data_IF_825567080050
#
_entry.id   IF_825567080050
#
_cell.length_a   1.000
_cell.length_b   1.000
_cell.length_c   1.000
_cell.angle_alpha   90.00
_cell.angle_beta   90.00
_cell.angle_gamma   90.00
#
_symmetry.space_group_name_H-M   'P 1'
#
loop_
_entity.id
_entity.type
_entity.pdbx_description
1 polymer ?
#
# COMPACT_ATOMS: atom_id res chain seq x y z
N UNK A 1 -30.66 -26.99 4.08
CA UNK A 1 -30.12 -25.98 2.89
C UNK A 1 -28.95 -25.31 2.94
N UNK A 2 -27.96 -25.12 2.04
CA UNK A 2 -27.04 -23.99 1.98
C UNK A 2 -27.47 -22.44 1.61
N UNK A 3 -26.93 -21.59 2.33
CA UNK A 3 -27.30 -20.61 1.55
C UNK A 3 -26.47 -19.87 0.49
N UNK A 4 -26.89 -19.49 -0.60
CA UNK A 4 -26.34 -19.26 -1.60
C UNK A 4 -25.57 -18.35 -1.56
N UNK A 5 -24.23 -18.72 -1.53
CA UNK A 5 -22.82 -17.61 -1.60
C UNK A 5 -22.78 -16.36 -2.22
N UNK A 6 -23.57 -15.07 -1.32
CA UNK A 6 -23.25 -14.37 -2.39
C UNK A 6 -21.96 -13.63 -2.34
N UNK A 7 -22.00 -13.24 -4.17
CA UNK A 7 -20.75 -12.97 -4.86
C UNK A 7 -20.41 -11.18 -4.95
N UNK A 8 -21.63 -10.62 -4.48
CA UNK A 8 -21.52 -9.42 -4.54
C UNK A 8 -20.79 -8.62 -3.81
N UNK A 9 -20.28 -9.02 -2.23
CA UNK A 9 -19.21 -8.51 -1.79
C UNK A 9 -17.71 -8.63 -2.09
N UNK A 10 -17.15 -9.59 -3.03
CA UNK A 10 -16.48 -9.66 -3.76
C UNK A 10 -16.13 -8.57 -5.31
N UNK A 11 -17.01 -8.42 -5.79
CA UNK A 11 -17.40 -7.78 -6.82
C UNK A 11 -16.06 -6.58 -6.98
N UNK A 12 -15.73 -5.99 -5.91
CA UNK A 12 -14.87 -4.94 -6.19
C UNK A 12 -13.56 -5.40 -6.02
N UNK A 13 -13.39 -6.56 -5.55
CA UNK A 13 -12.25 -7.27 -5.50
C UNK A 13 -11.75 -7.13 -6.45
N UNK A 14 -12.54 -8.56 -7.57
CA UNK A 14 -12.20 -8.59 -8.62
C UNK A 14 -12.94 -7.90 -9.42
N UNK A 15 -13.04 -6.68 -9.79
CA UNK A 15 -12.97 -5.25 -10.60
C UNK A 15 -11.61 -4.68 -10.56
N UNK A 16 -11.32 -4.79 -9.26
CA UNK A 16 -10.11 -3.81 -9.00
C UNK A 16 -8.32 -4.90 -9.32
N UNK A 17 -8.75 -6.04 -9.42
CA UNK A 17 -7.73 -7.22 -9.77
C UNK A 17 -8.08 -7.19 -11.40
N UNK A 18 -9.03 -7.16 -12.12
CA UNK A 18 -9.37 -6.86 -13.81
C UNK A 18 -8.64 -5.29 -14.24
N UNK A 19 -8.94 -4.08 -13.34
CA UNK A 19 -8.17 -3.26 -13.49
C UNK A 19 -6.99 -3.07 -13.53
N UNK A 20 -6.14 -3.79 -12.65
CA UNK A 20 -4.70 -4.16 -12.24
C UNK A 20 -4.22 -4.92 -13.73
N UNK A 21 -4.97 -6.19 -13.90
CA UNK A 21 -4.47 -6.75 -15.20
C UNK A 21 -4.72 -6.18 -16.79
N UNK A 22 -5.80 -5.26 -16.51
CA UNK A 22 -5.45 -4.15 -17.48
C UNK A 22 -4.07 -3.59 -17.75
N UNK A 23 -4.06 -2.73 -16.67
CA UNK A 23 -2.95 -1.35 -16.69
C UNK A 23 -1.73 -2.26 -16.91
N UNK A 24 -1.39 -3.44 -16.16
CA UNK A 24 0.19 -4.32 -16.15
C UNK A 24 -0.30 -5.43 -17.37
N UNK A 25 -1.12 -5.32 -18.33
CA UNK A 25 -1.63 -6.51 -19.19
C UNK A 25 -0.05 -6.74 -19.92
N UNK A 26 0.80 -5.18 -20.59
CA UNK A 26 2.08 -6.15 -21.16
C UNK A 26 2.96 -6.58 -20.20
N UNK A 27 3.09 -6.09 -19.23
CA UNK A 27 4.20 -6.76 -17.98
C UNK A 27 3.92 -8.38 -17.69
N UNK A 28 2.31 -8.25 -17.54
CA UNK A 28 2.40 -9.81 -17.05
C UNK A 28 2.36 -10.91 -18.31
N UNK A 29 2.59 -9.99 -20.04
CA UNK A 29 2.46 -10.98 -20.87
C UNK A 29 3.96 -11.28 -21.44
N UNK A 30 4.24 -9.86 -21.24
CA UNK A 30 6.10 -9.98 -21.96
C UNK A 30 7.09 -11.13 -21.09
N UNK A 31 7.28 -11.92 -21.90
CA UNK A 31 8.51 -12.36 -21.20
C UNK A 31 9.90 -11.09 -21.05
N UNK A 32 10.55 -11.68 -19.83
CA UNK A 32 11.80 -10.82 -19.40
C UNK A 32 11.30 -9.79 -18.19
N UNK A 33 12.20 -9.16 -17.62
CA UNK A 33 12.45 -8.11 -16.65
C UNK A 33 11.95 -6.81 -16.90
N UNK A 34 11.06 -6.65 -15.68
CA UNK A 34 11.29 -5.22 -15.61
C UNK A 34 12.33 -4.07 -15.84
N UNK A 35 12.96 -3.35 -16.42
CA UNK A 35 13.87 -2.66 -16.86
C UNK A 35 13.62 -1.17 -17.38
N UNK A 36 12.61 -0.99 -17.09
CA UNK A 36 12.28 0.79 -17.01
C UNK A 36 12.37 1.84 -16.41
N UNK A 37 13.51 2.79 -16.53
CA UNK A 37 13.84 3.71 -15.24
C UNK A 37 14.59 3.44 -14.13
N UNK A 38 14.01 3.73 -12.86
CA UNK A 38 14.16 3.67 -11.50
C UNK A 38 13.68 1.54 -11.46
N UNK A 39 13.09 0.90 -11.94
CA UNK A 39 12.21 0.08 -11.99
C UNK A 39 13.75 -1.36 -12.66
N UNK A 40 14.40 -1.57 -11.89
CA UNK A 40 15.75 -2.80 -12.16
C UNK A 40 14.67 -3.89 -11.52
N UNK A 41 14.82 -4.76 -12.19
CA UNK A 41 13.78 -5.97 -11.54
C UNK A 41 14.91 -7.18 -12.19
N UNK A 42 16.01 -7.76 -11.43
CA UNK A 42 17.10 -8.64 -12.05
C UNK A 42 16.56 -9.86 -11.09
N UNK A 43 17.23 -11.44 -11.63
CA UNK A 43 16.85 -12.84 -11.47
C UNK A 43 17.02 -12.80 -10.00
N UNK A 44 18.49 -11.92 -9.52
CA UNK A 44 18.80 -12.09 -8.03
C UNK A 44 19.12 -10.40 -7.67
N UNK A 45 18.42 -10.14 -6.85
CA UNK A 45 19.51 -8.52 -6.20
C UNK A 45 20.16 -8.94 -4.65
N UNK A 46 20.99 -8.37 -4.44
CA UNK A 46 22.09 -8.65 -3.38
C UNK A 46 21.53 -7.63 -2.04
N UNK A 47 22.43 -7.83 -1.25
CA UNK A 47 22.40 -7.12 0.06
C UNK A 47 23.20 -6.08 -0.60
N UNK A 48 23.61 -4.85 -0.97
CA UNK A 48 24.73 -3.87 -0.52
C UNK A 48 24.93 -2.69 0.49
N UNK A 49 25.93 -2.78 0.65
CA UNK A 49 26.09 -1.51 1.54
C UNK A 49 25.03 -0.64 1.48
N UNK A 50 24.64 -0.33 0.31
CA UNK A 50 23.12 0.72 0.19
C UNK A 50 22.03 0.41 0.43
N UNK A 51 21.70 -0.96 0.04
CA UNK A 51 21.03 -1.60 0.35
C UNK A 51 20.44 -1.80 2.01
N UNK A 52 21.52 -1.82 2.85
CA UNK A 52 21.79 -1.73 5.07
C UNK A 52 21.81 -0.38 4.87
N UNK A 53 22.00 0.67 4.10
CA UNK A 53 22.08 2.11 4.62
C UNK A 53 23.10 2.20 5.65
N UNK A 54 24.06 1.93 4.76
CA UNK A 54 26.05 1.94 5.19
C UNK A 54 26.41 2.82 4.24
N UNK A 55 25.84 3.86 3.93
CA UNK A 55 26.34 4.50 2.88
C UNK A 55 26.22 6.04 2.93
N UNK A 56 26.74 7.18 2.58
CA UNK A 56 26.24 7.96 2.82
C UNK A 56 25.43 8.73 1.57
N UNK A 57 24.76 7.65 0.78
CA UNK A 57 24.12 7.79 0.07
C UNK A 57 22.60 7.79 0.30
N UNK A 58 21.50 8.65 -0.39
CA UNK A 58 20.75 8.96 0.44
C UNK A 58 19.93 7.81 0.48
N UNK A 59 19.42 7.38 1.92
CA UNK A 59 18.40 6.54 2.17
C UNK A 59 17.34 6.25 1.96
N UNK A 60 16.55 6.15 0.53
CA UNK A 60 15.54 6.45 -0.23
C UNK A 60 14.80 5.02 -0.36
N UNK A 61 15.49 4.07 -0.93
CA UNK A 61 15.56 2.86 -1.41
C UNK A 61 15.89 1.67 -0.13
N UNK A 62 16.33 1.55 0.99
CA UNK A 62 16.69 1.39 2.22
C UNK A 62 15.85 -0.37 2.25
N UNK A 63 14.50 0.17 2.77
CA UNK A 63 13.65 -0.99 3.44
C UNK A 63 13.44 -1.98 1.82
N UNK A 64 12.87 -1.37 0.46
CA UNK A 64 12.70 -1.77 -0.60
C UNK A 64 14.01 -2.40 -1.46
N UNK A 65 14.89 -2.20 -1.00
CA UNK A 65 16.02 -2.96 -1.75
C UNK A 65 16.53 -3.97 -0.83
N UNK A 66 16.67 -4.06 0.56
CA UNK A 66 16.53 -5.02 1.60
C UNK A 66 15.54 -6.13 1.53
N UNK A 67 14.43 -5.72 1.17
CA UNK A 67 13.61 -6.19 0.92
C UNK A 67 13.20 -7.76 -0.47
N UNK A 68 13.70 -6.59 -1.87
CA UNK A 68 14.20 -7.36 -2.76
C UNK A 68 15.37 -8.47 -2.69
N UNK A 69 16.46 -7.81 -1.97
CA UNK A 69 17.51 -8.82 -1.66
C UNK A 69 17.60 -10.15 -1.39
N UNK A 70 16.57 -9.79 -0.06
CA UNK A 70 15.76 -11.48 0.52
C UNK A 70 15.12 -12.14 0.08
N UNK A 71 14.34 -11.48 -0.54
CA UNK A 71 13.16 -12.17 -1.79
C UNK A 71 13.78 -12.96 -2.65
N UNK A 72 14.25 -12.26 -3.52
CA UNK A 72 15.21 -12.74 -4.41
C UNK A 72 16.21 -13.96 -4.44
N UNK A 73 16.42 -14.57 -2.91
CA UNK A 73 16.83 -15.52 -2.60
C UNK A 73 16.28 -17.00 -2.75
N UNK A 74 14.79 -16.70 -2.66
CA UNK A 74 13.92 -17.64 -3.18
C UNK A 74 13.17 -17.81 -4.29
N UNK A 75 12.37 -16.45 -4.86
CA UNK A 75 11.67 -16.36 -5.68
C UNK A 75 12.58 -15.24 -6.97
N UNK A 76 12.37 -15.56 -8.16
CA UNK A 76 13.15 -14.59 -9.23
C UNK A 76 12.49 -13.19 -8.66
N UNK A 77 13.52 -12.27 -9.02
CA UNK A 77 13.62 -10.75 -8.78
C UNK A 77 12.27 -9.89 -9.47
N UNK A 78 12.12 -10.43 -10.62
CA UNK A 78 11.53 -9.89 -11.35
C UNK A 78 9.75 -10.61 -11.13
N UNK A 79 9.51 -11.54 -10.74
CA UNK A 79 8.32 -12.18 -10.46
C UNK A 79 7.78 -11.57 -9.18
N UNK A 80 8.99 -11.03 -8.21
CA UNK A 80 8.87 -10.14 -6.84
C UNK A 80 7.87 -8.97 -6.91
N UNK A 81 8.65 -8.57 -8.22
CA UNK A 81 8.28 -6.73 -8.44
C UNK A 81 6.92 -7.04 -9.00
N UNK A 82 6.98 -7.48 -9.80
CA UNK A 82 5.53 -8.06 -10.96
C UNK A 82 4.59 -8.59 -9.88
N UNK A 83 4.57 -9.11 -8.61
CA UNK A 83 3.61 -9.41 -8.07
C UNK A 83 3.34 -8.59 -7.09
N UNK A 84 4.04 -7.35 -6.28
CA UNK A 84 4.49 -6.43 -5.82
C UNK A 84 3.44 -5.21 -6.66
N UNK A 85 3.60 -4.90 -7.39
CA UNK A 85 3.13 -4.16 -8.02
C UNK A 85 1.65 -4.88 -8.50
N UNK A 86 1.31 -5.96 -8.75
CA UNK A 86 0.00 -6.02 -9.25
C UNK A 86 -1.02 -6.37 -7.99
N UNK A 87 -0.15 -6.53 -6.57
CA UNK A 87 -0.60 -6.87 -5.47
C UNK A 87 -1.00 -5.21 -5.19
N UNK A 88 -0.16 -4.29 -5.52
CA UNK A 88 -0.61 -2.67 -5.13
C UNK A 88 -1.84 -2.42 -6.54
N UNK A 89 -1.56 -2.59 -7.45
CA UNK A 89 -2.43 -2.14 -8.01
C UNK A 89 -4.22 -2.30 -7.53
N UNK A 90 -4.23 -3.58 -7.19
CA UNK A 90 -5.02 -4.36 -7.16
C UNK A 90 -6.15 -3.83 -5.27
N UNK A 91 -4.86 -3.78 -4.82
CA UNK A 91 -5.07 -3.14 -3.33
C UNK A 91 -5.83 -1.74 -3.26
N UNK A 92 -4.88 -0.82 -4.54
CA UNK A 92 -5.28 0.55 -4.24
C UNK A 92 -6.85 0.29 -4.61
N UNK A 93 -7.11 -0.06 -5.94
CA UNK A 93 -8.54 0.06 -6.11
C UNK A 93 -9.60 -0.89 -4.77
N UNK A 94 -9.14 -2.39 -4.67
CA UNK A 94 -10.27 -2.39 -3.37
C UNK A 94 -10.24 -2.06 -2.24
N UNK A 95 -8.89 -1.48 -2.09
CA UNK A 95 -9.09 -0.26 -0.69
C UNK A 95 -9.96 0.85 -0.84
N UNK A 96 -9.67 1.45 -2.06
CA UNK A 96 -10.99 2.71 -2.48
C UNK A 96 -12.13 2.37 -2.33
N UNK A 97 -12.63 1.49 -3.29
CA UNK A 97 -13.58 0.83 -2.61
C UNK A 97 -14.63 0.56 -1.51
N UNK A 98 -13.40 -0.05 -0.84
CA UNK A 98 -13.68 0.07 0.96
C UNK A 98 -13.77 1.48 1.40
N UNK A 99 -12.98 1.87 1.59
CA UNK A 99 -12.98 2.97 1.49
C UNK A 99 -14.04 4.03 1.82
N UNK A 100 -14.62 3.97 0.23
CA UNK A 100 -16.35 4.25 -0.20
C UNK A 100 -17.29 2.89 1.04
N UNK A 101 -17.26 2.41 0.97
CA UNK A 101 -18.14 1.43 1.75
C UNK A 101 -18.15 2.10 3.02
N UNK A 102 -17.41 2.63 3.90
CA UNK A 102 -16.82 2.31 5.49
C UNK A 102 -17.41 4.04 5.77
N UNK A 103 -16.88 4.85 4.59
CA UNK A 103 -17.12 6.58 4.84
C UNK A 103 -18.60 6.64 4.40
N UNK A 104 -19.35 6.11 3.36
CA UNK A 104 -20.47 6.96 2.75
C UNK A 104 -21.21 5.31 2.12
N UNK A 105 -21.48 4.96 3.28
CA UNK A 105 -22.59 3.63 3.44
C UNK A 105 -23.87 3.36 3.02
N UNK A 106 -24.37 4.95 2.72
CA UNK A 106 -25.45 4.52 1.33
C UNK A 106 -25.70 4.59 -0.02
N UNK A 107 -23.64 4.72 -0.25
CA UNK A 107 -23.66 4.93 -1.77
C UNK A 107 -23.05 3.44 -1.97
N UNK A 108 -24.50 2.86 -2.78
CA UNK A 108 -24.32 1.69 -3.82
C UNK A 108 -23.12 1.08 -4.34
N UNK A 109 -22.81 -0.25 -5.05
CA UNK A 109 -22.01 -0.66 -5.80
C UNK A 109 -21.43 0.26 -6.88
N UNK A 110 -22.06 1.31 -7.52
CA UNK A 110 -21.66 1.80 -8.68
C UNK A 110 -20.57 2.97 -7.87
N UNK A 111 -21.33 3.96 -7.00
CA UNK A 111 -19.71 4.35 -6.41
C UNK A 111 -18.54 3.75 -6.25
N UNK A 112 -18.77 2.45 -5.40
CA UNK A 112 -17.83 1.91 -5.02
C UNK A 112 -16.66 1.53 -6.24
N UNK A 113 -17.31 1.21 -7.06
CA UNK A 113 -16.53 0.62 -8.26
C UNK A 113 -15.72 2.15 -9.38
N UNK A 114 -16.48 3.22 -9.44
CA UNK A 114 -15.66 4.58 -9.73
C UNK A 114 -14.68 4.90 -8.47
N UNK A 115 -14.74 4.66 -7.42
CA UNK A 115 -13.55 4.41 -6.59
C UNK A 115 -12.40 3.73 -6.68
N UNK A 116 -12.67 2.47 -7.00
CA UNK A 116 -11.82 1.56 -7.74
C UNK A 116 -10.53 2.17 -9.01
N UNK A 117 -11.95 2.32 -9.90
CA UNK A 117 -11.35 2.84 -11.08
C UNK A 117 -10.45 3.64 -10.70
N UNK A 118 -11.13 5.22 -9.97
CA UNK A 118 -10.56 6.31 -9.85
C UNK A 118 -8.80 6.10 -9.35
N UNK A 119 -8.81 5.26 -8.40
CA UNK A 119 -7.79 4.50 -7.56
C UNK A 119 -6.78 4.12 -8.21
N UNK A 120 -7.05 3.00 -9.13
CA UNK A 120 -6.13 2.51 -10.12
C UNK A 120 -5.55 3.15 -11.74
N UNK A 121 -6.52 4.03 -12.14
CA UNK A 121 -6.95 5.11 -13.31
C UNK A 121 -6.37 6.20 -13.47
N UNK A 122 -5.30 6.56 -12.84
CA UNK A 122 -5.27 8.33 -12.50
C UNK A 122 -3.66 8.81 -12.91
N UNK A 123 -3.71 9.87 -12.96
CA UNK A 123 -2.53 10.28 -13.51
C UNK A 123 -0.90 10.26 -12.73
N UNK A 124 -1.60 10.50 -11.40
CA UNK A 124 -0.05 9.33 -10.53
C UNK A 124 0.27 8.49 -10.81
N UNK A 125 -0.93 7.41 -10.78
CA UNK A 125 -0.09 6.42 -11.15
C UNK A 125 0.14 5.44 -12.07
N UNK A 126 -0.12 6.30 -13.19
CA UNK A 126 0.00 6.22 -14.68
C UNK A 126 2.26 6.94 -14.51
N UNK A 127 2.28 7.94 -14.05
CA UNK A 127 3.51 8.72 -14.00
C UNK A 127 4.55 7.72 -13.06
N UNK A 128 4.01 7.34 -12.10
CA UNK A 128 4.72 6.39 -11.42
C UNK A 128 5.18 4.88 -11.62
N UNK A 129 4.19 4.56 -12.38
CA UNK A 129 4.55 2.84 -13.87
C UNK A 129 5.55 3.68 -14.79
N UNK A 130 5.41 4.51 -15.22
CA UNK A 130 6.07 5.29 -16.30
C UNK A 130 7.57 5.42 -15.37
N UNK A 131 7.76 5.71 -14.52
CA UNK A 131 9.29 6.42 -13.77
C UNK A 131 9.98 4.56 -13.02
N UNK A 132 9.32 3.65 -13.07
CA UNK A 132 9.57 2.54 -12.04
C UNK A 132 9.36 2.64 -10.74
N UNK A 133 8.72 3.45 -10.44
CA UNK A 133 8.42 3.73 -8.79
C UNK A 133 7.92 2.86 -7.90
N UNK A 134 7.60 1.15 -8.28
CA UNK A 134 6.87 0.12 -7.76
C UNK A 134 6.50 0.24 -5.97
N UNK A 135 7.37 0.54 -5.55
CA UNK A 135 7.50 1.41 -3.95
C UNK A 135 6.98 1.85 -3.63
N UNK A 136 6.74 3.16 -4.27
CA UNK A 136 5.76 4.45 -3.74
C UNK A 136 4.13 3.93 -4.27
N UNK A 137 4.01 3.09 -5.38
CA UNK A 137 2.47 2.27 -5.71
C UNK A 137 2.26 1.53 -4.20
N UNK A 138 2.85 1.06 -3.83
CA UNK A 138 2.82 -0.22 -2.53
C UNK A 138 2.82 0.96 -1.95
N UNK A 139 2.80 1.68 -1.08
CA UNK A 139 3.05 2.87 -0.20
C UNK A 139 1.56 3.82 -0.64
N UNK A 140 1.41 3.83 -1.60
CA UNK A 140 -0.23 4.56 -2.01
C UNK A 140 -1.06 3.90 -1.86
N UNK A 141 -1.01 2.51 -1.89
CA UNK A 141 -2.54 1.21 -2.28
C UNK A 141 -2.46 1.46 -0.69
N UNK A 142 -1.62 1.70 0.04
CA UNK A 142 -2.07 1.45 1.72
C UNK A 142 -3.05 2.80 2.42
N UNK A 143 -2.91 3.64 1.56
CA UNK A 143 -3.82 5.01 2.02
C UNK A 143 -5.17 4.64 2.39
N UNK A 144 -5.90 4.17 1.16
CA UNK A 144 -7.24 3.78 1.45
C UNK A 144 -7.79 3.06 2.80
N UNK A 145 -6.77 1.72 3.21
CA UNK A 145 -6.81 1.01 3.92
C UNK A 145 -6.60 1.86 5.05
N UNK A 146 -5.39 2.61 5.10
CA UNK A 146 -5.43 3.42 6.44
C UNK A 146 -6.31 4.36 7.08
N UNK A 147 -7.35 4.64 6.07
CA UNK A 147 -8.51 5.13 6.54
C UNK A 147 -9.28 4.72 6.95
N UNK A 148 -9.74 3.75 6.58
CA UNK A 148 -10.44 2.56 6.64
C UNK A 148 -10.37 1.99 8.39
N UNK A 149 -8.90 1.50 8.36
CA UNK A 149 -7.82 1.09 9.99
C UNK A 149 -8.36 2.71 10.73
N UNK A 150 -7.91 3.17 10.58
CA UNK A 150 -8.05 4.51 11.21
C UNK A 150 -9.48 4.76 11.84
N UNK A 151 -10.77 4.27 10.89
CA UNK A 151 -12.63 4.67 10.92
C UNK A 151 -12.50 3.60 12.31
N UNK A 152 -12.01 2.38 11.82
CA UNK A 152 -12.25 0.76 12.70
C UNK A 152 -11.41 1.34 14.44
N UNK A 153 -10.19 1.91 14.57
CA UNK A 153 -10.05 2.58 15.52
C UNK A 153 -10.80 3.44 16.48
N UNK A 154 -11.68 4.57 15.66
CA UNK A 154 -12.01 5.38 15.86
C UNK A 154 -13.79 4.38 16.61
N UNK A 155 -13.98 3.77 16.25
CA UNK A 155 -15.34 2.86 16.04
C UNK A 155 -14.77 1.83 17.86
N UNK A 156 -13.23 1.97 17.82
CA UNK A 156 -13.23 0.89 18.91
C UNK A 156 -13.20 -0.41 18.52
N UNK A 157 -13.32 -1.11 17.33
CA UNK A 157 -12.78 -2.07 16.77
C UNK A 157 -11.46 -2.66 17.35
N UNK A 158 -11.49 -4.00 17.81
CA UNK A 158 -10.09 -4.52 18.43
C UNK A 158 -8.99 -4.92 16.76
N UNK A 159 -9.97 -4.55 15.63
CA UNK A 159 -8.51 -5.04 14.49
C UNK A 159 -8.51 -3.63 14.02
N UNK A 160 -8.40 -2.40 14.64
CA UNK A 160 -8.39 -1.09 14.15
C UNK A 160 -6.84 -1.19 14.46
N UNK A 161 -6.08 -1.36 15.37
CA UNK A 161 -4.88 -0.89 15.84
C UNK A 161 -4.20 -1.82 14.82
N UNK A 162 -3.92 -3.09 14.78
CA UNK A 162 -3.45 -4.14 14.23
C UNK A 162 -3.16 -3.69 12.64
N UNK A 163 -4.29 -3.10 11.94
CA UNK A 163 -4.71 -2.93 10.57
C UNK A 163 -3.72 -1.80 10.30
N UNK A 164 -3.88 -0.81 11.13
CA UNK A 164 -3.15 0.51 10.82
C UNK A 164 -1.96 0.39 11.08
N UNK A 165 -1.16 -0.59 12.22
CA UNK A 165 -0.04 -0.90 11.90
C UNK A 165 0.16 -1.43 10.77
N UNK A 166 0.07 -2.43 10.43
CA UNK A 166 0.03 -3.05 9.04
C UNK A 166 0.45 -2.12 7.85
N UNK A 167 -0.78 -1.16 7.70
CA UNK A 167 -0.99 -0.24 6.17
C UNK A 167 0.54 0.61 6.73
N UNK A 168 0.54 1.14 7.81
CA UNK A 168 1.55 1.72 8.14
C UNK A 168 2.96 1.06 7.79
N UNK A 169 3.21 0.12 8.06
CA UNK A 169 4.35 -0.66 8.08
C UNK A 169 4.57 -0.91 6.56
N UNK A 170 3.27 -1.13 5.60
CA UNK A 170 3.49 -1.31 3.97
C UNK A 170 4.37 0.14 3.34
N UNK A 171 3.25 1.35 4.25
CA UNK A 171 3.65 2.56 3.26
C UNK A 171 4.89 3.05 3.67
N UNK A 172 5.65 2.45 4.70
CA UNK A 172 7.40 2.40 5.52
C UNK A 172 8.22 1.85 4.26
N UNK A 173 7.62 1.36 3.46
CA UNK A 173 8.25 0.54 2.43
C UNK A 173 9.50 2.00 1.71
N UNK A 174 8.75 2.96 1.56
CA UNK A 174 9.27 4.71 1.27
C UNK A 174 9.22 5.35 2.40
N UNK A 175 10.04 6.49 2.47
CA UNK A 175 10.34 7.57 3.36
C UNK A 175 8.82 8.42 3.10
N UNK A 176 8.53 8.29 1.65
CA UNK A 176 7.58 9.25 1.42
C UNK A 176 6.20 8.69 1.54
N UNK A 177 5.79 7.23 1.34
CA UNK A 177 4.70 6.38 1.94
C UNK A 177 4.39 6.32 3.43
N UNK A 178 5.39 5.98 4.24
CA UNK A 178 5.70 6.60 5.20
C UNK A 178 4.66 8.11 6.06
N UNK A 179 5.56 8.92 5.36
CA UNK A 179 4.71 10.35 5.64
C UNK A 179 3.26 10.24 4.91
N UNK A 180 2.85 10.43 4.28
CA UNK A 180 1.46 9.64 3.95
C UNK A 180 0.87 9.65 4.52
N UNK A 181 1.12 8.22 4.53
CA UNK A 181 0.02 7.60 5.75
C UNK A 181 -0.34 8.13 6.96
N UNK A 182 1.13 8.41 7.39
CA UNK A 182 0.76 8.68 8.69
C UNK A 182 0.21 10.07 8.79
N UNK A 183 -0.10 10.65 7.65
CA UNK A 183 -0.36 12.31 7.81
C UNK A 183 -2.31 12.03 7.43
N UNK A 184 -2.38 11.06 6.85
CA UNK A 184 -3.87 10.21 6.46
C UNK A 184 -4.22 9.64 7.54
N UNK A 185 -3.83 8.58 8.28
CA UNK A 185 -3.91 8.38 9.69
C UNK A 185 -4.34 9.22 11.03
N UNK A 186 -3.36 10.46 11.10
CA UNK A 186 -3.84 11.56 11.82
C UNK A 186 -4.53 12.44 11.34
N UNK A 187 -5.18 12.49 10.24
CA UNK A 187 -5.84 13.03 9.64
C UNK A 187 -7.45 12.65 9.99
N UNK A 188 -7.51 11.34 10.01
CA UNK A 188 -8.83 10.68 10.52
C UNK A 188 -8.97 10.82 11.73
N UNK A 189 -7.75 10.21 12.51
CA UNK A 189 -7.65 9.95 14.07
C UNK A 189 -7.73 11.50 14.76
N UNK A 190 -7.77 13.04 14.10
CA UNK A 190 -7.62 14.02 14.77
C UNK A 190 -8.75 14.56 15.01
N UNK A 191 -10.01 14.46 14.62
CA UNK A 191 -11.46 15.26 14.20
C UNK A 191 -12.13 14.48 15.94
N UNK A 192 -12.52 15.41 16.32
CA UNK A 192 -13.53 14.89 17.69
C UNK A 192 -14.36 13.68 17.61
N UNK A 193 -14.96 12.94 18.52
CA UNK A 193 -15.81 11.69 18.98
C UNK A 193 -15.16 10.47 18.59
N UNK A 194 -15.95 9.58 18.24
CA UNK A 194 -15.56 8.07 18.33
C UNK A 194 -15.31 7.62 19.79
N UNK A 195 -15.76 6.26 19.73
CA UNK A 195 -15.14 5.58 21.26
C UNK A 195 -13.89 5.58 21.67
N UNK A 196 -13.18 5.70 21.13
CA UNK A 196 -11.28 6.11 21.64
C UNK A 196 -11.58 7.38 22.14
N UNK A 197 -10.87 7.34 23.37
CA UNK A 197 -10.29 8.86 23.92
C UNK A 197 -9.25 9.59 22.60
N UNK A 198 -9.47 11.09 22.87
CA UNK A 198 -8.38 11.77 21.63
C UNK A 198 -6.95 11.47 22.17
N UNK A 199 -6.42 12.00 23.12
CA UNK A 199 -5.29 11.80 23.27
C UNK A 199 -4.29 10.55 23.31
N UNK A 200 -4.77 9.20 23.86
CA UNK A 200 -4.08 7.99 23.57
C UNK A 200 -4.11 7.61 22.32
N UNK A 201 -5.57 7.97 21.68
CA UNK A 201 -5.56 7.74 19.96
C UNK A 201 -4.39 8.26 18.85
N UNK A 202 -3.85 9.82 19.55
CA UNK A 202 -3.42 10.50 18.99
C UNK A 202 -2.01 9.71 19.39
N UNK A 203 -1.45 9.86 20.57
CA UNK A 203 -0.43 8.85 21.00
C UNK A 203 0.35 8.01 20.31
N UNK A 204 -1.14 7.09 20.38
CA UNK A 204 -0.37 5.86 19.67
C UNK A 204 -0.27 5.76 18.51
N UNK A 205 -1.38 6.33 17.65
CA UNK A 205 -0.87 6.50 15.77
C UNK A 205 0.77 7.26 15.58
N UNK A 206 0.84 8.23 16.69
CA UNK A 206 2.31 8.84 16.34
C UNK A 206 3.57 7.79 16.41
N UNK A 207 3.37 7.09 18.14
CA UNK A 207 4.06 5.92 18.37
C UNK A 207 4.39 5.03 16.81
N UNK A 208 3.39 4.90 16.48
CA UNK A 208 3.34 3.95 14.96
C UNK A 208 4.22 4.21 13.83
N UNK A 209 3.75 5.58 13.66
CA UNK A 209 4.44 6.65 12.64
C UNK A 209 5.71 6.66 13.01
N UNK A 210 6.45 6.96 14.64
CA UNK A 210 7.97 6.79 14.69
C UNK A 210 8.57 5.25 14.31
N UNK A 211 7.69 4.54 14.73
CA UNK A 211 8.22 2.75 14.63
C UNK A 211 8.73 2.75 13.41
N UNK A 212 7.05 3.26 12.33
CA UNK A 212 7.30 2.96 11.13
C UNK A 212 8.57 3.89 10.62
N UNK A 213 9.09 4.50 10.92
CA UNK A 213 10.20 5.44 10.59
C UNK A 213 11.75 5.19 10.88
N UNK A 214 11.49 3.74 11.89
CA UNK A 214 12.26 3.84 12.01
C UNK A 214 14.03 3.71 11.44
N UNK A 215 13.78 2.97 10.31
CA UNK A 215 14.81 2.10 9.30
C UNK A 215 15.06 3.39 8.63
N UNK A 216 14.60 4.39 8.10
CA UNK A 216 14.56 6.11 7.52
C UNK A 216 15.94 6.31 8.77
N UNK A 217 15.22 6.69 10.02
CA UNK A 217 16.02 7.60 11.37
C UNK A 217 17.14 6.63 11.47
N UNK A 218 17.43 5.90 11.55
CA UNK A 218 18.77 5.01 11.50
C UNK A 218 19.71 4.40 10.21
N UNK A 219 19.36 4.64 9.34
CA UNK A 219 20.06 4.93 8.02
C UNK A 219 21.35 6.30 8.35
N UNK A 220 22.75 5.50 7.96
CA UNK A 220 23.77 6.75 7.89
C UNK A 220 24.38 6.66 6.62
#
# INVERSE_FOLDING_TARGET
MPRPVSLRPAVPALYSLALAAVVLGPLLTSPGYLLLRDAVSTPRSFPTDSALGLTDAAARAVPQDALLAAASSVVDGGLVVTALLTGALWAAGWGSARLVAVLLPAAGLPARLVAATVGVWNPYVAERLLQGHWSLLVGYAALPWTVVAAVAVRRGDHSGWPSLAVCLGVAGLTPTGALLASVTALAVLAPPGGRSRLVPRLAGAVALAGAVAAPWLVAT
#
